data_IF_131856221357
#
_entry.id   IF_131856221357
#
_cell.length_a   1.000
_cell.length_b   1.000
_cell.length_c   1.000
_cell.angle_alpha   90.00
_cell.angle_beta   90.00
_cell.angle_gamma   90.00
#
_symmetry.space_group_name_H-M   'P 1'
#
loop_
_entity.id
_entity.type
_entity.pdbx_description
1 polymer ?
#
# COMPACT_ATOMS: atom_id res chain seq x y z
N UNK A 1 14.46 7.97 -7.52
CA UNK A 1 13.33 7.38 -7.95
C UNK A 1 13.63 6.13 -8.77
N UNK A 2 12.75 5.36 -7.75
CA UNK A 2 12.71 3.73 -7.91
C UNK A 2 10.86 3.53 -8.31
N UNK A 3 10.51 2.01 -8.71
CA UNK A 3 9.24 1.70 -9.08
C UNK A 3 8.97 0.95 -7.83
N UNK A 4 7.79 1.21 -6.96
CA UNK A 4 7.73 0.00 -6.33
C UNK A 4 5.65 -0.53 -6.09
N UNK A 5 5.95 -1.71 -5.53
CA UNK A 5 4.59 -2.42 -5.80
C UNK A 5 4.11 -2.52 -4.33
N UNK A 6 3.24 -1.36 -4.24
CA UNK A 6 2.54 -1.21 -2.28
C UNK A 6 1.38 -2.47 -2.46
N UNK A 7 1.43 -2.50 -1.64
CA UNK A 7 0.80 -4.14 -0.89
C UNK A 7 -0.58 -3.48 0.46
N UNK A 8 -1.38 -3.17 0.25
CA UNK A 8 -2.42 -2.87 0.84
C UNK A 8 -3.46 -3.59 1.83
N UNK A 9 -3.94 -3.97 2.98
CA UNK A 9 -5.03 -4.75 3.22
C UNK A 9 -5.37 -3.48 4.16
N UNK A 10 -6.69 -3.10 3.98
CA UNK A 10 -7.69 -1.72 3.89
C UNK A 10 -9.17 -3.06 4.85
N UNK A 11 -9.25 -1.82 5.95
CA UNK A 11 -10.60 -2.18 6.69
C UNK A 11 -11.83 -1.57 5.55
N UNK A 12 -12.94 -2.34 5.30
CA UNK A 12 -14.27 -1.97 4.98
C UNK A 12 -14.98 -0.58 5.78
N UNK A 13 -15.49 -0.02 5.35
CA UNK A 13 -16.34 0.87 6.39
C UNK A 13 -17.59 0.22 6.76
N UNK A 14 -17.78 -0.53 6.50
CA UNK A 14 -18.79 -1.78 7.08
C UNK A 14 -18.39 -2.60 7.99
N UNK A 15 -18.68 -2.74 8.99
CA UNK A 15 -18.63 -3.45 10.08
C UNK A 15 -18.29 -5.09 10.05
N UNK A 16 -19.41 -5.49 8.95
CA UNK A 16 -19.20 -7.00 8.34
C UNK A 16 -18.29 -7.27 7.22
N UNK A 17 -18.02 -6.45 6.47
CA UNK A 17 -17.54 -7.01 5.36
C UNK A 17 -15.61 -7.33 5.93
N UNK A 18 -15.29 -8.53 4.59
CA UNK A 18 -13.88 -8.63 4.79
C UNK A 18 -12.95 -7.33 4.87
N UNK A 19 -11.70 -7.04 4.93
CA UNK A 19 -10.72 -6.47 4.73
C UNK A 19 -10.55 -6.39 3.57
N UNK A 20 -9.97 -5.95 2.59
CA UNK A 20 -9.83 -5.61 1.09
C UNK A 20 -8.40 -5.54 1.26
N UNK A 21 -8.20 -6.29 -0.11
CA UNK A 21 -6.38 -6.29 -0.60
C UNK A 21 -6.54 -5.45 -1.57
N UNK A 22 -6.00 -4.27 -1.75
CA UNK A 22 -5.46 -3.57 -3.09
C UNK A 22 -4.04 -2.95 -3.77
N UNK A 23 -3.27 -2.87 -4.43
CA UNK A 23 -2.59 -2.81 -5.21
C UNK A 23 -2.20 -1.39 -5.20
N UNK A 24 -1.15 -1.20 -5.43
CA UNK A 24 -0.51 0.36 -6.29
C UNK A 24 1.11 0.27 -7.08
N UNK A 25 1.11 1.07 -7.87
CA UNK A 25 2.60 0.89 -8.01
C UNK A 25 2.89 2.46 -7.57
N UNK A 26 3.44 3.02 -7.21
CA UNK A 26 4.57 4.02 -6.44
C UNK A 26 5.88 4.10 -7.07
N UNK A 27 6.33 5.50 -7.67
CA UNK A 27 7.60 6.05 -7.72
C UNK A 27 8.01 6.66 -6.31
N UNK A 28 8.91 6.55 -5.76
CA UNK A 28 9.61 6.65 -4.71
C UNK A 28 11.56 6.74 -4.70
N UNK A 29 11.80 7.22 -3.55
CA UNK A 29 13.58 6.78 -3.44
C UNK A 29 13.72 5.67 -2.72
N UNK A 30 12.69 5.56 -1.73
CA UNK A 30 13.02 4.41 -0.73
C UNK A 30 11.45 3.73 -0.33
N UNK A 31 11.62 2.58 0.47
CA UNK A 31 10.32 1.88 0.48
C UNK A 31 9.43 2.69 1.59
N UNK A 32 9.94 3.26 2.57
CA UNK A 32 9.22 4.10 3.80
C UNK A 32 8.98 5.34 2.98
N UNK A 33 9.07 6.23 1.67
CA UNK A 33 8.01 7.07 1.13
C UNK A 33 7.55 6.37 -0.20
N UNK A 34 7.29 5.69 -0.34
CA UNK A 34 6.60 4.84 -0.70
C UNK A 34 5.93 4.07 -0.31
N UNK A 35 5.59 3.70 0.86
CA UNK A 35 4.47 3.39 2.11
C UNK A 35 3.81 4.39 2.82
N UNK A 36 4.38 5.54 3.14
CA UNK A 36 3.67 6.83 3.11
C UNK A 36 2.93 7.31 1.97
N UNK A 37 3.52 7.12 0.90
CA UNK A 37 2.23 8.01 -0.52
C UNK A 37 1.01 7.22 -0.61
N UNK A 38 0.97 6.38 -0.17
CA UNK A 38 -0.62 5.45 -0.11
C UNK A 38 -0.84 4.96 1.43
N UNK A 39 -0.78 5.98 2.88
CA UNK A 39 -0.92 5.67 3.99
C UNK A 39 -2.12 6.51 3.81
N UNK A 40 -3.62 5.78 3.91
CA UNK A 40 -4.80 5.79 4.20
C UNK A 40 -5.31 5.32 5.84
N UNK A 41 -6.30 6.21 6.84
CA UNK A 41 -6.66 5.57 8.31
C UNK A 41 -7.38 3.94 7.82
N UNK A 42 -7.71 4.31 6.80
CA UNK A 42 -8.61 2.20 6.93
C UNK A 42 -7.76 1.55 6.68
N UNK A 43 -6.42 1.19 6.39
CA UNK A 43 -5.47 0.57 5.86
C UNK A 43 -4.76 0.03 7.26
N UNK A 44 -4.83 -1.49 7.30
CA UNK A 44 -4.10 -2.04 8.25
C UNK A 44 -2.65 -2.62 8.34
N UNK A 45 -2.65 -2.65 7.09
CA UNK A 45 -1.30 -3.01 6.70
C UNK A 45 -0.61 -2.59 5.46
N UNK A 46 0.31 -1.77 5.43
CA UNK A 46 0.95 -1.49 3.87
C UNK A 46 2.46 -1.91 3.88
N UNK A 47 2.70 -2.98 3.09
CA UNK A 47 3.81 -3.40 2.33
C UNK A 47 4.41 -2.77 0.80
N UNK A 48 5.59 -2.41 0.63
CA UNK A 48 6.14 -1.98 -0.51
C UNK A 48 7.18 -2.89 -0.89
N UNK A 49 7.65 -3.01 -1.96
CA UNK A 49 8.20 -4.21 -2.55
C UNK A 49 8.78 -2.93 -3.86
N UNK A 50 10.34 -3.52 -3.98
CA UNK A 50 10.83 -2.46 -5.10
C UNK A 50 10.53 -3.64 -6.34
N UNK A 51 10.46 -3.04 -7.32
CA UNK A 51 10.02 -3.88 -8.69
C UNK A 51 10.96 -3.55 -9.37
N UNK A 52 12.00 -5.13 -9.71
CA UNK A 52 13.34 -4.50 -10.68
C UNK A 52 12.39 -4.93 -11.74
N UNK A 53 13.01 -4.24 -13.40
CA UNK A 53 12.10 -4.11 -14.36
C UNK A 53 12.83 -5.37 -15.12
#
# INVERSE_FOLDING_TARGET
>A
MKKFLVRMMCNEPFYYSPASVEFAYVWAENENEAKKAVTDGMCISIDATEVEE
#
